data_IF_001779672148
#
_entry.id   IF_001779672148
#
_cell.length_a   1.000
_cell.length_b   1.000
_cell.length_c   1.000
_cell.angle_alpha   90.00
_cell.angle_beta   90.00
_cell.angle_gamma   90.00
#
_symmetry.space_group_name_H-M   'P 1'
#
loop_
_entity.id
_entity.type
_entity.pdbx_description
1 polymer ?
#
# COMPACT_ATOMS: atom_id res chain seq x y z
N UNK A 1 -65.60 -29.55 -1.00
CA UNK A 1 -65.45 -29.39 0.23
C UNK A 1 -65.03 -27.72 0.52
N UNK A 2 -65.92 -26.91 0.53
CA UNK A 2 -65.66 -25.29 0.20
C UNK A 2 -66.19 -25.04 0.91
N UNK A 3 -65.38 -23.47 2.32
CA UNK A 3 -66.45 -22.99 3.23
C UNK A 3 -64.95 -22.07 3.37
N UNK A 4 -65.25 -20.90 3.18
CA UNK A 4 -65.73 -19.72 3.57
C UNK A 4 -65.36 -18.90 4.68
N UNK A 5 -64.96 -18.08 4.51
CA UNK A 5 -65.36 -16.46 5.09
C UNK A 5 -65.16 -16.19 6.24
N UNK A 6 -64.47 -15.14 6.54
CA UNK A 6 -64.69 -13.60 7.32
C UNK A 6 -63.22 -13.05 8.40
N UNK A 7 -63.39 -11.92 7.52
CA UNK A 7 -63.70 -10.38 7.90
C UNK A 7 -63.60 -9.56 9.46
N UNK A 8 -62.95 -8.81 9.37
CA UNK A 8 -63.11 -7.19 9.93
C UNK A 8 -63.11 -7.39 11.49
N UNK A 9 -61.75 -6.49 11.98
CA UNK A 9 -62.01 -5.16 13.09
C UNK A 9 -60.99 -4.61 12.86
N UNK A 10 -60.60 -3.49 12.44
CA UNK A 10 -60.82 -2.04 13.24
C UNK A 10 -60.63 -1.94 14.75
N UNK A 11 -59.54 -1.09 15.02
CA UNK A 11 -59.79 -0.11 15.76
C UNK A 11 -59.07 0.82 15.40
N UNK A 12 -59.59 2.20 14.99
CA UNK A 12 -58.65 3.49 15.76
C UNK A 12 -58.32 3.91 16.72
N UNK A 13 -56.96 4.53 17.06
CA UNK A 13 -56.54 5.00 18.44
C UNK A 13 -56.70 6.52 17.43
N UNK A 14 -57.56 7.90 17.79
CA UNK A 14 -57.16 8.83 17.76
C UNK A 14 -56.25 9.55 19.03
N UNK A 15 -55.24 9.94 19.38
CA UNK A 15 -55.04 11.11 20.55
C UNK A 15 -53.99 11.86 19.88
N UNK A 16 -54.75 13.43 20.10
CA UNK A 16 -54.23 14.62 19.75
C UNK A 16 -53.63 15.27 21.10
N UNK A 17 -52.64 16.17 20.65
CA UNK A 17 -52.58 17.48 21.45
C UNK A 17 -50.69 17.44 21.50
N UNK A 18 -50.05 18.88 21.70
CA UNK A 18 -50.37 19.88 20.70
C UNK A 18 -49.04 20.50 20.90
N UNK A 19 -48.99 21.50 19.92
CA UNK A 19 -47.96 22.76 19.97
C UNK A 19 -46.94 23.03 19.89
N UNK A 20 -45.45 23.13 19.34
CA UNK A 20 -44.28 23.61 19.68
C UNK A 20 -43.97 24.52 18.97
N UNK A 21 -44.06 25.74 19.03
CA UNK A 21 -43.36 27.21 18.40
C UNK A 21 -41.75 26.66 17.66
N UNK A 22 -42.04 26.92 16.45
CA UNK A 22 -40.06 26.67 15.59
C UNK A 22 -40.06 28.61 15.41
N UNK A 23 -39.06 29.22 16.52
CA UNK A 23 -38.83 30.11 15.87
C UNK A 23 -37.65 30.14 14.80
N UNK A 24 -38.42 31.34 13.79
CA UNK A 24 -37.49 31.24 12.42
C UNK A 24 -35.89 31.92 12.70
N UNK A 25 -34.80 31.02 12.50
CA UNK A 25 -33.85 31.89 12.64
C UNK A 25 -33.50 31.97 10.89
N UNK A 26 -32.89 33.01 10.57
CA UNK A 26 -32.63 33.89 9.28
C UNK A 26 -31.40 33.44 8.93
N UNK A 27 -31.67 32.47 7.68
CA UNK A 27 -30.36 31.91 6.80
C UNK A 27 -29.80 33.52 6.48
N UNK A 28 -28.68 33.68 6.84
CA UNK A 28 -27.66 34.83 5.64
C UNK A 28 -27.03 34.35 5.03
N UNK A 29 -27.76 34.39 3.83
CA UNK A 29 -26.98 34.15 2.35
C UNK A 29 -25.72 34.64 2.17
N UNK A 30 -24.68 33.08 2.06
CA UNK A 30 -23.07 33.50 2.04
C UNK A 30 -23.23 34.18 0.26
N UNK A 31 -22.50 34.94 0.01
CA UNK A 31 -22.43 35.40 -0.91
C UNK A 31 -21.57 34.69 -2.03
N UNK A 32 -22.20 34.64 -3.27
CA UNK A 32 -21.73 33.47 -4.34
C UNK A 32 -20.04 33.80 -5.34
N UNK A 33 -19.95 35.30 -4.28
CA UNK A 33 -18.43 36.11 -5.03
C UNK A 33 -17.36 35.18 -4.11
N UNK A 34 -17.65 34.43 -2.66
CA UNK A 34 -16.33 34.04 -2.36
C UNK A 34 -16.15 32.11 -2.76
N UNK A 35 -16.95 31.78 -3.33
CA UNK A 35 -16.75 30.17 -4.19
C UNK A 35 -15.55 30.87 -5.51
N UNK A 36 -16.01 31.58 -5.98
CA UNK A 36 -15.53 31.98 -7.31
C UNK A 36 -13.89 32.59 -7.03
N UNK A 37 -13.73 33.35 -6.10
CA UNK A 37 -12.08 34.02 -5.88
C UNK A 37 -11.61 32.33 -5.27
N UNK A 38 -12.18 31.32 -4.56
CA UNK A 38 -10.74 30.29 -3.90
C UNK A 38 -11.24 29.21 -5.40
N UNK A 39 -11.92 28.63 -6.16
CA UNK A 39 -11.37 28.35 -7.69
C UNK A 39 -10.47 28.75 -8.23
N UNK A 40 -10.55 30.25 -8.50
CA UNK A 40 -9.66 30.57 -9.40
C UNK A 40 -7.96 30.60 -8.65
N UNK A 41 -7.97 30.90 -7.69
CA UNK A 41 -6.40 30.55 -6.85
C UNK A 41 -6.46 29.04 -6.93
N UNK A 42 -7.12 28.22 -6.66
CA UNK A 42 -6.21 26.71 -6.66
C UNK A 42 -6.14 26.16 -8.14
N UNK A 43 -7.14 26.95 -9.15
CA UNK A 43 -6.41 26.29 -10.76
C UNK A 43 -5.20 26.92 -11.23
N UNK A 44 -5.00 28.54 -10.89
CA UNK A 44 -3.56 28.50 -10.67
C UNK A 44 -2.46 28.21 -10.13
N UNK A 45 -2.52 27.83 -8.70
CA UNK A 45 -1.40 27.15 -8.33
C UNK A 45 -1.25 25.69 -8.87
N UNK A 46 -2.15 25.10 -9.29
CA UNK A 46 -2.00 23.64 -10.03
C UNK A 46 -1.58 23.92 -11.21
N UNK A 47 -1.60 24.32 -12.31
CA UNK A 47 -1.40 24.92 -13.08
C UNK A 47 0.64 25.09 -13.43
N UNK A 48 -0.09 26.60 -12.44
CA UNK A 48 1.73 26.90 -12.05
C UNK A 48 2.62 25.55 -11.92
N UNK A 49 2.26 24.93 -10.68
CA UNK A 49 2.66 24.01 -10.19
C UNK A 49 3.35 22.52 -11.72
N UNK A 50 2.82 22.32 -12.31
CA UNK A 50 2.98 21.93 -13.31
C UNK A 50 3.96 22.30 -14.59
N UNK A 51 4.28 23.80 -14.51
CA UNK A 51 4.58 24.27 -15.60
C UNK A 51 6.17 24.74 -14.80
N UNK A 52 6.38 24.96 -13.88
CA UNK A 52 7.55 25.13 -12.84
C UNK A 52 8.34 23.59 -12.28
N UNK A 53 7.69 22.82 -12.43
CA UNK A 53 8.69 21.60 -12.53
C UNK A 53 9.40 21.70 -14.02
N UNK A 54 10.21 22.74 -14.67
CA UNK A 54 11.05 22.54 -15.42
C UNK A 54 11.88 21.13 -15.58
N UNK A 55 11.29 20.23 -16.45
CA UNK A 55 11.52 18.99 -17.05
C UNK A 55 13.03 19.65 -17.25
N UNK A 56 14.30 19.44 -16.76
CA UNK A 56 15.28 19.37 -17.05
C UNK A 56 15.47 18.36 -18.17
N UNK A 57 15.91 18.53 -19.46
CA UNK A 57 15.69 17.28 -20.73
C UNK A 57 16.45 16.56 -19.91
N UNK A 58 15.42 15.07 -19.49
CA UNK A 58 16.17 14.07 -19.06
C UNK A 58 16.86 13.68 -20.61
N UNK A 59 18.01 13.64 -19.97
CA UNK A 59 18.68 13.23 -20.80
C UNK A 59 18.99 11.65 -20.82
N UNK A 60 18.64 10.99 -22.14
CA UNK A 60 17.75 9.65 -22.42
C UNK A 60 19.77 8.97 -21.91
N UNK A 61 19.70 8.32 -20.95
CA UNK A 61 20.65 7.47 -20.56
C UNK A 61 20.96 6.69 -21.25
N UNK A 62 21.20 6.20 -23.24
CA UNK A 62 21.54 4.90 -23.33
C UNK A 62 22.45 4.20 -22.47
N UNK A 63 22.37 3.16 -22.53
CA UNK A 63 23.65 2.27 -22.03
C UNK A 63 25.15 2.79 -22.70
N UNK A 64 25.86 2.69 -21.80
CA UNK A 64 27.70 3.25 -22.30
C UNK A 64 28.21 2.27 -23.09
N UNK A 65 28.22 1.11 -22.65
CA UNK A 65 28.86 -0.37 -23.00
C UNK A 65 27.90 -0.64 -24.32
N UNK A 66 29.23 -1.60 -25.35
CA UNK A 66 28.21 -1.97 -26.49
C UNK A 66 28.35 -3.80 -26.60
N UNK A 67 27.57 -3.62 -25.94
CA UNK A 67 26.35 -5.13 -25.58
C UNK A 67 26.66 -5.96 -26.83
N UNK A 68 26.55 -5.73 -28.10
CA UNK A 68 26.16 -6.28 -29.58
C UNK A 68 27.00 -8.23 -29.78
N UNK A 69 28.08 -7.78 -28.71
CA UNK A 69 29.07 -9.26 -29.01
C UNK A 69 29.21 -10.09 -27.68
N UNK A 70 28.25 -9.88 -26.85
CA UNK A 70 28.14 -9.84 -25.32
C UNK A 70 27.36 -11.55 -25.76
N UNK A 71 27.28 -12.31 -24.68
CA UNK A 71 25.99 -13.76 -24.55
C UNK A 71 25.02 -13.07 -23.87
N UNK A 72 23.71 -13.39 -24.24
CA UNK A 72 21.84 -13.32 -23.87
C UNK A 72 22.61 -13.67 -22.02
N UNK A 73 21.44 -12.70 -22.04
CA UNK A 73 21.77 -12.05 -20.42
C UNK A 73 21.38 -11.37 -19.99
N UNK A 74 21.23 -11.03 -18.47
CA UNK A 74 20.87 -9.50 -17.61
C UNK A 74 22.59 -9.01 -17.67
N UNK A 75 22.73 -7.62 -17.77
CA UNK A 75 23.96 -6.34 -17.48
C UNK A 75 23.29 -5.55 -16.75
N UNK A 76 24.53 -5.68 -15.00
CA UNK A 76 23.66 -4.44 -14.53
C UNK A 76 25.32 -3.29 -15.06
N UNK A 77 24.61 -2.42 -15.53
CA UNK A 77 25.56 -1.17 -15.68
C UNK A 77 25.89 -0.20 -15.12
N UNK A 78 24.73 -0.04 -14.10
CA UNK A 78 24.50 1.20 -13.08
C UNK A 78 23.82 0.17 -11.46
N UNK A 79 23.73 0.09 -10.47
CA UNK A 79 23.57 0.29 -9.33
C UNK A 79 24.29 1.47 -8.63
N UNK A 80 23.20 2.46 -8.66
CA UNK A 80 23.83 3.98 -7.46
C UNK A 80 22.82 3.57 -6.27
N UNK A 81 23.30 3.39 -5.49
CA UNK A 81 23.23 3.41 -3.93
C UNK A 81 23.11 5.01 -3.07
N UNK A 82 22.26 5.57 -2.45
CA UNK A 82 22.23 6.46 -1.51
C UNK A 82 21.76 5.94 -0.11
N UNK A 83 21.96 6.91 0.62
CA UNK A 83 21.48 6.98 1.91
C UNK A 83 20.45 7.94 2.49
N UNK A 84 19.06 6.88 2.62
CA UNK A 84 17.84 7.84 3.16
C UNK A 84 17.78 7.16 4.43
N UNK A 85 17.37 8.25 5.24
CA UNK A 85 17.50 8.01 6.67
C UNK A 85 18.04 7.31 7.75
N UNK A 86 19.30 6.68 7.36
CA UNK A 86 20.27 6.01 8.01
C UNK A 86 19.87 4.37 7.00
N UNK A 87 19.25 4.52 6.02
CA UNK A 87 19.26 3.04 5.53
C UNK A 87 19.71 3.17 3.93
N UNK A 88 20.76 2.27 3.34
CA UNK A 88 21.52 2.46 1.96
C UNK A 88 20.26 1.95 1.21
N UNK A 89 20.00 2.56 0.19
CA UNK A 89 18.68 2.08 -0.97
C UNK A 89 19.46 2.41 -2.43
N UNK A 90 18.54 1.97 -3.50
CA UNK A 90 18.95 2.39 -4.59
C UNK A 90 18.33 3.64 -4.99
N UNK A 91 19.19 4.18 -5.56
CA UNK A 91 18.82 5.31 -6.16
C UNK A 91 18.21 5.22 -7.51
N UNK A 92 19.46 4.77 -8.35
CA UNK A 92 19.23 4.83 -9.84
C UNK A 92 20.34 3.03 -10.07
N UNK A 93 18.94 2.44 -11.08
CA UNK A 93 19.54 1.06 -11.56
C UNK A 93 18.71 0.91 -13.20
N UNK A 94 20.19 0.75 -13.73
CA UNK A 94 20.16 0.33 -14.86
C UNK A 94 20.23 -1.10 -15.40
N UNK A 95 19.71 -1.77 -16.14
CA UNK A 95 20.15 -3.21 -16.45
C UNK A 95 19.65 -3.14 -18.17
N UNK A 96 20.94 -3.88 -18.61
CA UNK A 96 20.53 -4.31 -20.25
C UNK A 96 20.50 -5.70 -20.51
N UNK A 97 19.42 -6.29 -20.91
CA UNK A 97 19.13 -7.66 -21.58
C UNK A 97 18.93 -8.26 -22.20
N UNK A 98 19.38 -9.10 -22.77
CA UNK A 98 19.01 -10.03 -24.32
C UNK A 98 18.45 -11.78 -23.82
N UNK A 99 17.20 -11.78 -23.87
CA UNK A 99 16.81 -13.68 -23.64
C UNK A 99 17.46 -13.81 -22.14
N UNK A 100 16.73 -12.89 -21.00
CA UNK A 100 17.52 -12.90 -20.10
C UNK A 100 17.00 -14.72 -19.42
N UNK A 101 17.57 -14.45 -17.95
CA UNK A 101 17.24 -16.05 -16.94
C UNK A 101 16.26 -15.50 -15.99
N UNK A 102 15.51 -16.20 -15.23
CA UNK A 102 14.08 -15.67 -14.64
C UNK A 102 14.87 -15.68 -12.96
N UNK A 103 14.98 -14.43 -12.57
CA UNK A 103 15.67 -14.11 -11.85
C UNK A 103 14.97 -14.17 -10.14
N UNK A 104 14.10 -14.96 -10.65
CA UNK A 104 13.10 -15.35 -8.97
C UNK A 104 12.12 -14.54 -8.25
N UNK A 105 11.67 -14.95 -7.37
CA UNK A 105 10.07 -14.32 -6.80
C UNK A 105 11.16 -13.52 -5.13
N UNK A 106 10.92 -12.78 -4.90
CA UNK A 106 11.06 -11.73 -3.90
C UNK A 106 11.69 -13.24 -2.55
N UNK A 107 12.99 -12.65 -1.93
CA UNK A 107 13.06 -13.86 -1.15
C UNK A 107 13.89 -12.71 0.50
N UNK A 108 14.28 -11.85 0.39
CA UNK A 108 15.07 -11.01 0.91
C UNK A 108 13.81 -9.33 1.28
N UNK A 109 14.11 -9.08 2.43
CA UNK A 109 13.51 -8.07 3.08
C UNK A 109 14.21 -6.76 2.26
N UNK A 110 13.31 -5.83 1.57
CA UNK A 110 14.05 -4.59 1.11
C UNK A 110 14.35 -3.57 2.09
N UNK A 111 14.98 -2.54 2.59
CA UNK A 111 15.55 -0.87 2.88
C UNK A 111 13.54 -0.67 3.23
N UNK A 112 13.54 -0.81 4.34
CA UNK A 112 11.98 0.17 4.92
C UNK A 112 11.24 -1.25 5.38
N UNK A 113 11.06 -2.25 5.09
CA UNK A 113 10.06 -3.21 4.64
C UNK A 113 10.37 -4.03 6.89
N UNK A 114 11.33 -3.56 7.37
CA UNK A 114 10.92 -3.94 8.68
C UNK A 114 10.15 -2.98 9.49
N UNK A 115 10.52 -1.71 9.34
CA UNK A 115 9.34 -0.36 9.80
C UNK A 115 8.48 -0.50 9.44
N UNK A 116 7.57 -1.28 8.56
CA UNK A 116 6.46 -1.33 7.74
C UNK A 116 5.89 -2.52 8.71
N UNK A 117 6.58 -3.58 9.00
CA UNK A 117 6.16 -4.15 9.65
C UNK A 117 5.95 -4.24 10.97
N UNK A 118 6.74 -3.21 11.46
CA UNK A 118 6.27 -2.49 12.56
C UNK A 118 5.86 -2.12 12.96
N UNK A 119 5.01 -0.56 12.04
CA UNK A 119 4.19 -0.02 12.01
C UNK A 119 2.60 -0.51 11.58
N UNK A 120 2.78 -1.50 10.55
CA UNK A 120 1.22 -1.93 9.86
C UNK A 120 1.11 -3.70 10.99
N UNK A 121 2.36 -4.51 11.07
CA UNK A 121 2.31 -5.49 11.56
C UNK A 121 2.15 -6.07 10.14
N UNK A 122 0.91 -7.57 10.09
CA UNK A 122 0.98 -8.13 8.70
C UNK A 122 0.86 -7.33 7.29
N UNK A 123 1.91 -6.75 6.70
CA UNK A 123 1.60 -6.81 5.44
C UNK A 123 1.24 -7.16 4.37
N UNK A 124 0.54 -8.32 4.42
CA UNK A 124 -0.06 -8.59 3.47
C UNK A 124 -1.16 -8.43 2.39
N UNK A 125 -1.04 -8.11 1.70
CA UNK A 125 -1.55 -7.55 0.00
C UNK A 125 -2.31 -6.06 0.67
N UNK A 126 -1.51 -5.47 1.57
CA UNK A 126 -1.43 -4.02 1.44
C UNK A 126 -0.45 -3.50 0.77
N UNK A 127 1.01 -4.30 1.43
CA UNK A 127 2.44 -3.68 1.09
C UNK A 127 3.16 -5.15 -0.23
N UNK A 128 4.00 -4.78 -0.97
CA UNK A 128 4.97 -5.95 -1.71
C UNK A 128 5.81 -5.76 -1.54
N UNK A 129 7.14 -6.74 -1.81
CA UNK A 129 8.29 -6.60 -2.32
C UNK A 129 8.74 -6.48 -3.84
N UNK A 130 9.06 -4.82 -4.36
CA UNK A 130 9.04 -4.46 -5.72
C UNK A 130 9.97 -4.66 -6.35
N UNK A 131 10.20 -6.01 -7.61
CA UNK A 131 11.17 -5.56 -8.26
C UNK A 131 11.62 -4.33 -8.89
N UNK A 132 12.89 -3.81 -8.94
CA UNK A 132 12.76 -2.40 -9.79
C UNK A 132 13.21 -2.84 -11.06
N UNK A 133 14.39 -3.89 -11.20
CA UNK A 133 14.02 -4.77 -12.27
C UNK A 133 13.41 -5.93 -12.38
N UNK A 134 12.27 -6.22 -13.26
CA UNK A 134 11.39 -7.31 -13.25
C UNK A 134 12.13 -9.08 -13.30
N UNK A 135 11.71 -9.27 -12.56
CA UNK A 135 12.10 -11.23 -12.28
C UNK A 135 12.40 -12.03 -13.63
N UNK A 136 11.08 -11.50 -14.45
CA UNK A 136 11.13 -11.75 -16.13
C UNK A 136 12.36 -11.46 -16.97
N UNK A 137 12.84 -10.11 -16.67
CA UNK A 137 14.15 -9.53 -16.90
C UNK A 137 15.17 -9.91 -16.73
N UNK A 138 15.49 -10.63 -15.83
CA UNK A 138 16.73 -11.55 -14.95
C UNK A 138 16.56 -10.51 -13.76
N UNK A 139 15.72 -9.72 -13.20
CA UNK A 139 16.23 -8.86 -11.90
C UNK A 139 16.00 -9.94 -10.49
N UNK A 140 17.00 -9.90 -10.11
CA UNK A 140 17.30 -11.02 -8.76
C UNK A 140 16.08 -10.63 -7.56
N UNK A 141 15.16 -11.86 -7.46
CA UNK A 141 14.55 -11.64 -5.68
C UNK A 141 15.13 -11.73 -4.36
N UNK A 142 16.59 -11.84 -4.53
CA UNK A 142 17.46 -12.40 -3.51
C UNK A 142 18.27 -11.32 -3.10
N UNK A 143 18.01 -10.24 -4.08
CA UNK A 143 18.72 -9.34 -3.84
C UNK A 143 18.24 -7.63 -3.21
N UNK A 144 18.80 -7.43 -2.23
CA UNK A 144 18.01 -5.86 -1.65
C UNK A 144 18.42 -4.52 -1.85
N UNK A 145 19.33 -5.10 -3.41
CA UNK A 145 19.54 -3.33 -3.97
C UNK A 145 18.59 -3.67 -5.32
N UNK A 146 17.81 -4.57 -5.57
CA UNK A 146 16.69 -4.80 -6.81
C UNK A 146 15.47 -4.64 -6.01
N UNK A 147 15.03 -4.24 -4.90
CA UNK A 147 13.88 -4.88 -4.01
C UNK A 147 13.94 -3.30 -3.42
N UNK A 148 12.70 -2.95 -3.60
CA UNK A 148 12.05 -1.63 -2.76
C UNK A 148 10.72 -1.77 -2.44
N UNK A 149 10.19 -1.65 -1.10
CA UNK A 149 9.16 -1.01 -0.46
C UNK A 149 7.75 -0.52 -1.51
N UNK A 150 6.79 -1.22 -1.55
CA UNK A 150 5.33 -0.58 -2.56
C UNK A 150 4.19 -0.89 -2.19
N UNK A 151 3.03 -0.43 -2.43
CA UNK A 151 1.66 -0.47 -1.79
C UNK A 151 1.21 -1.62 -3.52
N UNK A 152 0.26 -2.56 -2.77
CA UNK A 152 -0.17 -3.78 -3.47
C UNK A 152 -0.66 -3.21 -5.34
N UNK A 153 -1.13 -1.82 -4.84
CA UNK A 153 -1.85 -0.92 -5.55
C UNK A 153 -1.18 -0.49 -7.02
N UNK A 154 0.32 0.17 -6.58
CA UNK A 154 1.05 0.45 -7.53
C UNK A 154 1.90 -0.13 -7.98
N UNK A 155 2.17 -1.78 -7.60
CA UNK A 155 2.67 -2.81 -8.36
C UNK A 155 2.46 -3.10 -9.23
N UNK A 156 0.66 -2.67 -8.75
CA UNK A 156 -0.71 -3.29 -10.24
C UNK A 156 -0.81 -2.25 -10.61
N UNK A 157 -0.11 -1.30 -11.32
CA UNK A 157 -0.04 0.07 -11.90
C UNK A 157 -0.16 -0.15 -13.26
N UNK A 158 -1.43 0.24 -14.25
CA UNK A 158 -1.43 -0.68 -15.81
C UNK A 158 -0.21 0.11 -16.12
N UNK A 159 0.38 1.38 -16.12
CA UNK A 159 1.10 1.96 -16.94
C UNK A 159 2.55 1.49 -16.63
N UNK A 160 2.75 1.20 -15.36
CA UNK A 160 4.34 0.36 -15.24
C UNK A 160 4.17 -1.20 -15.54
N UNK A 161 2.55 -1.81 -15.67
CA UNK A 161 3.04 -3.47 -16.74
C UNK A 161 3.37 -2.77 -17.80
N UNK A 162 2.61 -2.25 -18.60
CA UNK A 162 2.90 -2.07 -19.93
C UNK A 162 4.26 -1.30 -20.33
N UNK A 163 4.66 -0.90 -19.68
CA UNK A 163 6.67 -0.32 -19.67
C UNK A 163 7.03 -2.01 -19.60
N UNK A 164 6.51 -2.79 -18.26
CA UNK A 164 7.09 -4.13 -18.61
C UNK A 164 7.31 -5.32 -19.54
N UNK A 165 5.76 -4.99 -19.73
CA UNK A 165 5.49 -6.11 -20.70
C UNK A 165 6.37 -5.65 -22.33
N UNK A 166 6.30 -4.04 -22.73
CA UNK A 166 7.05 -3.72 -23.22
C UNK A 166 8.49 -4.35 -23.58
N UNK A 167 9.03 -4.06 -22.17
CA UNK A 167 10.62 -4.68 -21.96
C UNK A 167 10.59 -5.91 -22.62
N UNK A 168 9.76 -6.87 -21.73
CA UNK A 168 9.74 -8.15 -21.42
C UNK A 168 9.48 -8.76 -23.55
N UNK A 169 8.59 -8.66 -23.70
CA UNK A 169 7.85 -8.73 -25.15
C UNK A 169 9.92 -8.32 -26.24
N UNK A 170 10.49 -6.99 -25.81
CA UNK A 170 11.47 -6.99 -26.55
C UNK A 170 12.72 -7.68 -25.96
N UNK A 171 13.05 -7.98 -25.01
CA UNK A 171 13.84 -8.78 -24.68
C UNK A 171 14.33 -10.28 -24.83
N UNK A 172 12.92 -10.93 -24.54
CA UNK A 172 12.55 -12.01 -24.69
C UNK A 172 12.08 -12.65 -26.14
N UNK A 173 10.66 -11.96 -26.32
CA UNK A 173 9.94 -12.44 -27.76
C UNK A 173 10.60 -12.35 -29.22
N UNK A 174 11.07 -10.50 -29.12
CA UNK A 174 12.03 -10.17 -30.20
C UNK A 174 13.51 -10.68 -29.92
N UNK A 175 13.92 -11.02 -29.27
CA UNK A 175 15.25 -11.52 -28.89
C UNK A 175 16.10 -9.92 -28.92
N UNK A 176 15.89 -8.96 -29.42
CA UNK A 176 16.44 -7.93 -29.03
C UNK A 176 17.40 -7.27 -27.88
N UNK A 177 18.06 -6.44 -28.18
CA UNK A 177 19.28 -5.92 -26.76
C UNK A 177 18.15 -5.23 -26.26
N UNK A 178 17.54 -5.02 -25.16
CA UNK A 178 16.62 -4.28 -24.14
C UNK A 178 17.29 -3.71 -23.02
N UNK A 179 17.04 -2.27 -22.81
CA UNK A 179 17.51 -1.89 -21.44
C UNK A 179 16.48 -1.52 -20.58
N UNK A 180 16.36 -1.28 -19.33
CA UNK A 180 15.34 -0.72 -18.63
C UNK A 180 16.30 -0.14 -17.68
N UNK A 181 15.62 1.35 -17.22
CA UNK A 181 16.49 2.11 -16.32
C UNK A 181 15.34 2.81 -15.34
N UNK A 182 16.07 2.56 -14.49
CA UNK A 182 14.64 3.01 -13.03
C UNK A 182 15.57 4.02 -12.01
N UNK A 183 15.29 5.39 -12.07
CA UNK A 183 15.07 6.28 -10.80
C UNK A 183 14.55 6.19 -9.79
N UNK A 184 15.02 6.25 -8.34
CA UNK A 184 13.93 6.26 -7.48
C UNK A 184 14.16 6.93 -6.60
N UNK A 185 13.14 7.89 -6.34
CA UNK A 185 13.22 9.53 -5.24
C UNK A 185 12.63 9.15 -4.14
N UNK A 186 13.59 9.23 -2.95
CA UNK A 186 13.40 9.56 -1.87
C UNK A 186 13.16 10.53 -1.43
N UNK A 187 12.12 11.06 -0.24
CA UNK A 187 11.83 11.90 0.44
C UNK A 187 11.86 12.12 1.94
N UNK A 188 12.81 12.55 2.29
CA UNK A 188 13.68 12.82 3.98
C UNK A 188 11.92 12.57 5.02
N UNK A 189 10.83 13.16 4.68
CA UNK A 189 9.80 13.04 5.18
C UNK A 189 9.11 11.34 4.81
N UNK A 190 9.51 10.83 4.36
CA UNK A 190 9.43 9.36 3.82
C UNK A 190 9.86 8.55 5.44
N UNK A 191 9.57 7.21 5.68
CA UNK A 191 10.63 6.50 6.37
C UNK A 191 11.59 5.69 5.65
N UNK A 192 12.76 5.48 6.59
CA UNK A 192 13.79 4.92 5.37
C UNK A 192 13.72 3.58 5.22
N UNK A 193 14.09 3.55 4.10
CA UNK A 193 13.74 2.45 2.59
C UNK A 193 12.74 2.57 2.02
N UNK A 194 11.63 3.57 2.13
CA UNK A 194 10.37 3.65 1.12
C UNK A 194 10.35 4.85 0.18
N UNK A 195 10.13 4.42 -0.95
CA UNK A 195 10.31 5.16 -2.01
C UNK A 195 9.03 6.30 -2.09
N UNK A 196 9.62 7.98 -2.28
CA UNK A 196 7.67 8.77 -2.81
C UNK A 196 7.79 8.41 -4.16
N UNK A 197 8.46 8.10 -5.00
CA UNK A 197 8.52 7.85 -6.73
C UNK A 197 9.24 6.89 -7.16
N UNK A 198 8.85 6.61 -8.13
CA UNK A 198 9.66 5.46 -9.08
C UNK A 198 9.70 6.03 -10.27
N UNK A 199 10.27 6.60 -11.47
CA UNK A 199 10.40 6.74 -12.86
C UNK A 199 11.58 5.80 -13.26
N UNK A 200 10.85 5.05 -14.68
CA UNK A 200 11.24 4.65 -15.26
C UNK A 200 11.20 4.63 -17.25
N UNK A 201 12.34 4.24 -17.57
CA UNK A 201 12.32 3.97 -18.79
C UNK A 201 12.92 2.94 -19.47
N UNK A 202 12.47 2.52 -20.38
CA UNK A 202 12.86 1.16 -21.33
C UNK A 202 12.99 1.86 -22.62
N UNK A 203 13.68 0.85 -23.58
CA UNK A 203 14.44 1.18 -24.78
C UNK A 203 14.69 -0.46 -25.77
N UNK A 204 15.71 -0.41 -26.90
CA UNK A 204 15.98 -1.07 -27.40
C UNK A 204 17.01 -0.81 -28.47
N UNK A 205 18.04 -2.22 -28.52
CA UNK A 205 18.82 -1.40 -29.68
C UNK A 205 18.36 -1.70 -31.18
N UNK A 206 18.46 -0.95 -32.07
CA UNK A 206 17.98 -0.64 -33.60
C UNK A 206 18.67 -1.20 -34.11
N UNK A 207 18.25 -1.42 -35.70
CA UNK A 207 19.59 -2.48 -36.43
C UNK A 207 20.31 -1.56 -37.11
N UNK A 208 20.37 -0.37 -37.14
CA UNK A 208 21.65 0.66 -37.34
C UNK A 208 22.56 0.49 -35.73
N UNK A 209 22.15 -0.27 -34.49
CA UNK A 209 22.85 -0.47 -33.48
C UNK A 209 22.77 1.08 -32.83
N UNK A 210 21.31 1.66 -32.19
CA UNK A 210 21.50 2.64 -32.48
C UNK A 210 19.99 2.56 -31.04
N UNK A 211 20.34 3.03 -29.76
CA UNK A 211 19.70 2.53 -28.61
C UNK A 211 18.35 3.48 -29.15
N UNK A 212 17.20 3.00 -28.85
CA UNK A 212 16.01 4.23 -29.11
C UNK A 212 14.88 3.43 -28.05
N UNK A 213 14.38 4.36 -27.14
CA UNK A 213 13.63 4.71 -26.04
C UNK A 213 12.65 4.41 -26.82
N UNK A 214 11.82 3.82 -26.23
CA UNK A 214 10.30 3.10 -26.47
C UNK A 214 8.99 2.94 -25.47
N UNK A 215 9.67 3.67 -23.61
CA UNK A 215 8.28 3.70 -23.04
C UNK A 215 9.05 4.45 -22.14
N UNK A 216 7.77 4.67 -20.86
CA UNK A 216 8.14 5.24 -19.76
C UNK A 216 7.30 5.34 -18.97
N UNK A 217 7.33 5.47 -17.74
CA UNK A 217 6.40 5.05 -16.37
C UNK A 217 6.85 6.15 -15.22
N UNK A 218 5.79 6.36 -14.56
CA UNK A 218 6.04 6.75 -13.20
C UNK A 218 5.10 6.39 -12.06
N UNK A 219 5.37 5.69 -11.12
CA UNK A 219 4.87 5.90 -9.95
C UNK A 219 4.87 6.78 -8.91
N UNK A 220 3.75 7.48 -8.20
CA UNK A 220 4.05 8.62 -6.90
C UNK A 220 3.55 7.38 -5.85
N UNK A 221 3.85 6.97 -4.66
CA UNK A 221 3.87 6.61 -3.23
C UNK A 221 2.96 7.76 -2.53
N UNK A 222 2.12 7.73 -1.48
CA UNK A 222 1.77 8.16 -0.66
C UNK A 222 3.10 8.04 0.57
N UNK A 223 2.85 9.15 1.30
CA UNK A 223 3.58 8.88 2.25
C UNK A 223 2.87 7.59 3.50
N UNK A 224 3.84 6.19 3.93
CA UNK A 224 2.68 5.69 4.51
C UNK A 224 1.97 6.65 5.82
N UNK A 225 3.66 7.01 6.65
CA UNK A 225 3.53 7.69 7.82
C UNK A 225 1.91 8.89 7.92
N UNK A 226 1.72 9.69 6.65
CA UNK A 226 0.28 10.63 6.80
C UNK A 226 -0.85 9.95 6.56
N UNK A 227 -1.01 8.31 5.96
CA UNK A 227 -2.23 8.16 5.73
C UNK A 227 -3.17 7.25 6.79
N UNK A 228 -2.35 7.44 8.00
CA UNK A 228 -2.89 6.75 9.46
C UNK A 228 -4.24 7.23 10.39
N UNK A 229 -4.40 8.92 9.25
CA UNK A 229 -5.43 9.91 10.33
C UNK A 229 -6.92 8.89 10.70
N UNK A 230 -6.89 7.74 10.07
CA UNK A 230 -8.11 6.88 10.96
C UNK A 230 -8.54 5.52 10.81
N UNK A 231 -6.80 5.04 10.76
CA UNK A 231 -7.38 3.27 10.57
C UNK A 231 -7.00 2.30 11.65
N UNK A 232 -6.69 3.30 12.75
CA UNK A 232 -6.61 2.56 14.16
C UNK A 232 -7.27 2.63 14.99
N UNK A 233 -8.39 2.19 15.79
CA UNK A 233 -9.28 2.22 16.60
C UNK A 233 -8.41 1.67 17.88
N UNK A 234 -7.79 2.40 18.67
CA UNK A 234 -7.32 2.35 20.16
C UNK A 234 -8.15 1.73 21.12
N UNK A 235 -7.33 0.75 21.78
CA UNK A 235 -8.01 -0.28 22.87
C UNK A 235 -9.20 0.39 23.61
N UNK A 236 -8.67 1.31 23.98
CA UNK A 236 -10.11 1.53 24.71
C UNK A 236 -11.47 1.92 24.01
N UNK A 237 -11.20 1.67 22.59
CA UNK A 237 -12.50 2.23 21.50
C UNK A 237 -13.16 0.79 21.16
N UNK A 238 -11.96 -0.52 21.24
CA UNK A 238 -12.45 -1.92 21.21
C UNK A 238 -13.13 -2.44 21.69
N UNK A 239 -14.73 -2.10 21.73
CA UNK A 239 -15.41 -2.67 22.84
C UNK A 239 -15.92 -3.87 22.65
N UNK A 240 -16.52 -5.17 23.60
CA UNK A 240 -16.99 -6.40 23.33
C UNK A 240 -18.29 -6.15 22.27
N UNK A 241 -18.66 -5.36 21.56
CA UNK A 241 -19.72 -5.28 20.77
C UNK A 241 -19.48 -4.92 19.81
N UNK A 242 -18.08 -4.11 19.60
CA UNK A 242 -17.29 -3.94 18.07
C UNK A 242 -17.08 -5.17 17.57
N UNK A 243 -16.19 -6.18 18.51
CA UNK A 243 -15.32 -7.47 18.19
C UNK A 243 -16.63 -8.55 17.84
N UNK A 244 -17.99 -8.28 18.17
CA UNK A 244 -18.71 -9.05 17.98
C UNK A 244 -19.29 -8.54 16.58
N UNK A 245 -19.50 -7.21 16.12
CA UNK A 245 -19.70 -6.71 14.71
C UNK A 245 -18.63 -7.08 13.69
N UNK A 246 -17.44 -7.26 14.27
CA UNK A 246 -16.40 -8.15 13.28
C UNK A 246 -16.31 -9.73 13.30
N UNK A 247 -17.86 -10.20 13.87
CA UNK A 247 -18.03 -11.93 13.77
C UNK A 247 -17.59 -12.47 14.33
N UNK A 248 -16.84 -11.93 15.93
CA UNK A 248 -17.10 -12.90 17.01
C UNK A 248 -18.36 -13.10 17.56
N UNK A 249 -18.04 -14.44 18.55
CA UNK A 249 -19.40 -14.73 19.32
C UNK A 249 -18.94 -14.36 20.54
N UNK A 250 -20.24 -14.46 21.88
CA UNK A 250 -19.55 -13.42 22.83
C UNK A 250 -18.46 -13.91 23.44
N UNK A 251 -18.39 -15.52 23.40
CA UNK A 251 -17.46 -15.55 24.57
C UNK A 251 -15.57 -15.21 23.99
N UNK A 252 -15.68 -15.48 22.65
CA UNK A 252 -14.26 -15.11 21.67
C UNK A 252 -14.23 -13.47 22.04
N UNK A 253 -15.47 -12.52 21.90
CA UNK A 253 -15.20 -11.17 21.96
C UNK A 253 -14.81 -10.81 23.51
N UNK A 254 -14.87 -11.78 24.64
CA UNK A 254 -14.47 -11.71 25.80
C UNK A 254 -13.29 -12.33 26.09
N UNK A 255 -12.68 -13.07 25.63
CA UNK A 255 -11.26 -13.75 25.68
C UNK A 255 -10.30 -12.21 24.83
N UNK A 256 -10.62 -12.44 23.82
CA UNK A 256 -10.18 -10.96 22.55
C UNK A 256 -9.94 -9.55 23.12
N UNK A 257 -11.29 -9.33 24.41
CA UNK A 257 -11.14 -8.19 25.17
C UNK A 257 -9.82 -8.54 26.02
N UNK A 258 -9.98 -9.65 26.61
CA UNK A 258 -9.20 -9.52 27.58
C UNK A 258 -7.51 -9.63 27.35
N UNK A 259 -7.05 -9.75 25.72
CA UNK A 259 -5.69 -10.04 25.54
C UNK A 259 -5.63 -8.43 25.09
N UNK A 260 -6.65 -7.78 24.27
CA UNK A 260 -6.35 -6.19 23.92
C UNK A 260 -6.21 -5.45 25.49
N UNK A 261 -6.93 -5.46 26.53
CA UNK A 261 -6.94 -4.69 27.69
C UNK A 261 -5.53 -5.07 28.27
N UNK A 262 -4.48 -5.88 28.05
CA UNK A 262 -3.37 -5.96 28.26
C UNK A 262 -2.16 -5.48 27.52
N UNK A 263 -0.91 -5.40 28.17
CA UNK A 263 -0.08 -4.78 27.14
C UNK A 263 1.52 -5.78 27.10
N UNK A 264 1.86 -6.04 25.74
CA UNK A 264 2.74 -6.89 25.02
C UNK A 264 4.46 -6.14 24.59
N UNK A 265 5.06 -6.73 25.51
CA UNK A 265 6.90 -6.17 24.77
C UNK A 265 7.26 -6.24 23.17
N UNK A 266 6.17 -7.00 22.61
CA UNK A 266 6.11 -6.87 21.32
C UNK A 266 5.28 -7.47 20.51
N UNK A 267 4.83 -8.09 18.75
CA UNK A 267 3.92 -8.50 18.22
C UNK A 267 3.70 -9.99 18.54
N UNK A 268 5.01 -10.29 18.79
CA UNK A 268 5.67 -11.82 18.75
C UNK A 268 4.90 -12.42 19.96
N UNK A 269 5.30 -11.95 21.00
CA UNK A 269 4.72 -12.20 22.66
C UNK A 269 2.86 -12.09 22.39
N UNK A 270 2.39 -10.88 21.57
CA UNK A 270 0.79 -11.16 21.48
C UNK A 270 0.72 -12.23 20.65
N UNK A 271 1.12 -12.33 19.74
CA UNK A 271 0.88 -13.87 18.78
C UNK A 271 0.96 -14.86 19.62
N UNK A 272 1.99 -15.14 20.80
CA UNK A 272 2.24 -16.16 21.74
C UNK A 272 0.88 -16.46 22.38
N UNK A 273 0.42 -15.35 23.07
CA UNK A 273 -0.72 -15.35 23.97
C UNK A 273 -1.58 -15.37 23.72
N UNK A 274 -2.22 -14.97 21.74
CA UNK A 274 -2.67 -15.47 21.92
C UNK A 274 -3.31 -16.43 21.23
N UNK A 275 -2.37 -17.69 20.21
CA UNK A 275 -2.26 -18.56 20.14
C UNK A 275 -2.64 -19.87 21.45
N UNK A 276 -2.13 -19.04 23.12
CA UNK A 276 -2.21 -19.75 23.84
C UNK A 276 -3.77 -19.84 23.94
N UNK A 277 -4.43 -18.69 24.07
CA UNK A 277 -5.53 -18.16 24.51
C UNK A 277 -6.51 -19.47 23.63
N UNK A 278 -6.12 -19.34 22.10
CA UNK A 278 -6.91 -20.32 21.44
C UNK A 278 -6.92 -21.81 21.88
N UNK A 279 -5.78 -22.39 22.33
CA UNK A 279 -6.08 -23.63 22.51
C UNK A 279 -6.65 -23.76 24.06
N UNK A 280 -7.16 -22.61 24.59
CA UNK A 280 -8.01 -23.01 25.81
C UNK A 280 -9.79 -22.83 25.64
N UNK A 281 -9.91 -22.43 24.41
CA UNK A 281 -11.31 -22.27 23.48
C UNK A 281 -11.42 -22.77 22.99
N UNK A 282 -11.08 -24.73 23.04
CA UNK A 282 -11.15 -25.52 21.62
C UNK A 282 -12.76 -25.99 22.14
N UNK A 283 -13.69 -25.46 22.05
CA UNK A 283 -14.81 -26.03 21.18
C UNK A 283 -14.85 -26.10 20.51
N UNK A 284 -14.66 -27.39 18.95
CA UNK A 284 -14.29 -26.81 17.97
C UNK A 284 -15.66 -26.17 16.43
N UNK A 285 -16.47 -25.68 17.57
CA UNK A 285 -17.20 -25.09 17.23
C UNK A 285 -17.05 -23.37 17.18
N UNK A 286 -16.15 -23.12 17.97
CA UNK A 286 -16.03 -21.99 18.23
C UNK A 286 -14.65 -21.29 17.31
N UNK A 287 -13.63 -22.58 17.00
CA UNK A 287 -12.54 -22.19 16.05
C UNK A 287 -13.11 -22.16 14.19
N UNK A 288 -14.21 -21.66 14.01
CA UNK A 288 -14.69 -21.51 12.68
C UNK A 288 -13.57 -20.36 12.50
N UNK A 289 -13.09 -20.46 11.34
CA UNK A 289 -11.94 -19.39 10.84
C UNK A 289 -11.98 -17.97 11.10
N UNK A 290 -12.89 -17.39 11.24
CA UNK A 290 -13.03 -16.21 11.55
C UNK A 290 -12.62 -15.43 12.91
N UNK A 291 -11.93 -16.26 13.90
CA UNK A 291 -11.41 -16.27 15.21
C UNK A 291 -9.65 -15.46 14.79
N UNK A 292 -8.77 -16.52 13.60
CA UNK A 292 -7.94 -15.62 13.23
C UNK A 292 -8.04 -14.57 12.32
N UNK A 293 -8.96 -14.64 11.40
CA UNK A 293 -9.13 -13.74 10.51
C UNK A 293 -9.22 -12.62 11.33
N UNK A 294 -10.10 -12.05 12.33
CA UNK A 294 -10.53 -11.19 13.10
C UNK A 294 -9.29 -10.63 14.20
N UNK A 295 -8.61 -11.89 15.30
CA UNK A 295 -7.34 -11.71 15.45
C UNK A 295 -5.90 -10.79 14.45
N UNK A 296 -5.70 -11.61 13.52
CA UNK A 296 -5.20 -10.74 12.67
C UNK A 296 -5.28 -9.32 11.87
N UNK A 297 -6.41 -8.70 12.40
CA UNK A 297 -6.09 -7.50 12.39
C UNK A 297 -6.00 -6.33 13.64
N UNK A 298 -5.64 -6.97 14.59
CA UNK A 298 -4.75 -6.34 16.12
C UNK A 298 -3.34 -6.38 16.00
N UNK A 299 -2.56 -5.50 16.83
CA UNK A 299 -1.30 -5.44 16.61
C UNK A 299 -0.79 -4.33 17.72
N UNK A 300 0.42 -4.86 18.39
CA UNK A 300 0.90 -4.21 19.19
C UNK A 300 1.66 -2.67 18.95
N UNK A 301 1.17 -1.92 19.49
CA UNK A 301 1.39 -0.68 18.91
C UNK A 301 2.67 -0.16 19.67
N UNK A 302 4.01 -0.98 19.00
CA UNK A 302 5.38 -0.52 18.94
C UNK A 302 6.14 0.54 18.56
N UNK A 303 5.02 1.83 18.16
CA UNK A 303 5.96 2.70 17.42
C UNK A 303 5.87 3.73 18.92
N UNK A 304 5.87 3.87 19.48
CA UNK A 304 5.74 4.46 20.99
C UNK A 304 7.10 4.84 20.82
N UNK A 305 8.00 5.96 21.31
CA UNK A 305 9.49 5.74 21.35
C UNK A 305 10.05 5.76 22.58
N UNK A 306 8.90 4.78 23.47
CA UNK A 306 9.27 4.68 24.95
C UNK A 306 9.44 2.86 25.04
N UNK A 307 10.95 2.33 24.99
CA UNK A 307 10.64 0.78 25.92
C UNK A 307 9.79 0.62 26.41
N UNK A 308 9.11 -0.28 26.07
CA UNK A 308 7.58 -0.74 27.25
C UNK A 308 6.93 -1.29 26.80
N UNK A 309 5.75 -1.92 28.10
CA UNK A 309 5.05 -2.85 27.22
C UNK A 309 3.66 -1.71 26.61
N UNK A 310 3.36 -2.53 25.19
CA UNK A 310 2.69 -1.48 24.14
C UNK A 310 1.22 -2.24 24.39
N UNK A 311 0.44 -1.41 24.01
CA UNK A 311 -1.13 -1.47 23.69
C UNK A 311 -1.51 -2.29 22.90
N UNK A 312 -2.73 -2.96 22.54
CA UNK A 312 -2.77 -3.29 21.58
C UNK A 312 -3.95 -2.39 20.75
N UNK A 313 -3.67 -2.24 19.17
CA UNK A 313 -4.38 -1.41 18.49
C UNK A 313 -4.99 -2.32 17.34
N UNK A 314 -6.25 -1.86 16.75
CA UNK A 314 -6.93 -2.51 15.76
C UNK A 314 -6.97 -2.09 14.65
N UNK A 315 -6.76 -2.47 13.44
CA UNK A 315 -6.99 -1.53 11.93
C UNK A 315 -8.82 -2.06 12.19
N UNK A 316 -9.12 -0.36 11.92
CA UNK A 316 -10.37 -0.10 11.69
C UNK A 316 -10.57 -0.27 9.70
N UNK A 317 -10.98 -1.58 9.73
CA UNK A 317 -11.36 -1.89 7.95
C UNK A 317 -12.57 -1.19 7.43
#
# INVERSE_FOLDING_TARGET
>A
MMRDHARLNRKENESTEPGKEVRGAAKLSASPYSQIMHMQRTIGNRAVSSMMQGQSPRIQRAPSEDYTNEADGTYWETDETEDHNGATVPSQVLAVMKNPDYGGTPSVDPPGWDWLKTKYGRLKGSWVRFHIINAELGGPGGDTTNLVPTTTALNHNAGWRQLEEGAKSSAIDDNDWTYVEVDLNYNDDYPAGIPESISAEWGYLDQANQWRRAGTANLGQVNPDDNDNNHYLPAAQITNARLRQFGLNAQQAVAMRALIDDTYEDQDEFETELAGNGNHMIDENLIAGRWYDVAGRFYVDEDDDIDGPYPIVVRNT
#
